data_IF_038995597669
#
_entry.id   IF_038995597669
#
_cell.length_a   1.000
_cell.length_b   1.000
_cell.length_c   1.000
_cell.angle_alpha   90.00
_cell.angle_beta   90.00
_cell.angle_gamma   90.00
#
_symmetry.space_group_name_H-M   'P 1'
#
loop_
_entity.id
_entity.type
_entity.pdbx_description
1 polymer ?
#
# COMPACT_ATOMS: atom_id res chain seq x y z
N UNK A 1 0.36 -20.22 -9.54
CA UNK A 1 -0.38 -21.58 -9.18
C UNK A 1 -1.48 -21.00 -7.83
N UNK A 2 -2.41 -21.69 -8.11
CA UNK A 2 -3.60 -21.34 -6.78
C UNK A 2 -3.49 -22.34 -5.88
N UNK A 3 -2.85 -22.16 -4.40
CA UNK A 3 -2.86 -23.23 -3.10
C UNK A 3 -4.20 -23.42 -2.34
N UNK A 4 -4.93 -24.47 -2.08
CA UNK A 4 -6.23 -23.96 -1.46
C UNK A 4 -5.82 -24.12 0.38
N UNK A 5 -6.52 -23.47 0.67
CA UNK A 5 -6.50 -23.25 2.29
C UNK A 5 -7.31 -23.46 2.91
N UNK A 6 -7.83 -24.76 3.55
CA UNK A 6 -8.80 -24.81 4.30
C UNK A 6 -9.53 -23.91 5.74
N UNK A 7 -10.06 -23.52 5.85
CA UNK A 7 -10.25 -22.48 6.92
C UNK A 7 -12.04 -23.09 7.52
N UNK A 8 -12.17 -22.32 8.40
CA UNK A 8 -13.57 -22.77 9.11
C UNK A 8 -14.11 -21.49 9.51
N UNK A 9 -14.79 -21.24 9.22
CA UNK A 9 -15.51 -19.64 9.05
C UNK A 9 -16.85 -19.89 10.14
N UNK A 10 -17.27 -19.45 10.90
CA UNK A 10 -19.07 -18.77 12.13
C UNK A 10 -19.93 -18.92 10.52
N UNK A 11 -20.83 -19.04 11.19
CA UNK A 11 -22.12 -18.53 10.61
C UNK A 11 -22.27 -17.05 10.50
N UNK A 12 -22.10 -15.84 11.08
CA UNK A 12 -22.12 -14.56 11.14
C UNK A 12 -20.98 -14.49 10.36
N UNK A 13 -19.30 -15.10 10.06
CA UNK A 13 -18.36 -14.45 8.90
C UNK A 13 -18.92 -15.07 7.81
N UNK A 14 -19.76 -16.27 7.74
CA UNK A 14 -19.99 -16.70 6.10
C UNK A 14 -20.95 -15.88 5.66
N UNK A 15 -22.38 -15.07 6.65
CA UNK A 15 -22.92 -14.23 6.14
C UNK A 15 -22.85 -12.88 5.75
N UNK A 16 -21.32 -12.48 6.81
CA UNK A 16 -20.70 -11.41 6.12
C UNK A 16 -20.14 -11.37 4.59
N UNK A 17 -19.60 -12.35 4.75
CA UNK A 17 -18.65 -12.78 3.36
C UNK A 17 -19.49 -12.78 2.22
N UNK A 18 -21.03 -13.54 2.24
CA UNK A 18 -22.23 -13.34 1.68
C UNK A 18 -23.11 -11.98 1.25
N UNK A 19 -23.04 -11.29 1.96
CA UNK A 19 -24.02 -10.29 2.31
C UNK A 19 -22.46 -8.72 1.07
N UNK A 20 -20.88 -9.42 1.38
CA UNK A 20 -20.13 -8.43 0.72
C UNK A 20 -20.20 -8.93 -0.92
N UNK A 21 -20.11 -10.37 -1.02
CA UNK A 21 -20.72 -10.51 -2.28
C UNK A 21 -22.16 -9.80 -3.14
N UNK A 22 -22.99 -9.33 -2.06
CA UNK A 22 -24.01 -9.51 -2.70
C UNK A 22 -24.20 -7.54 -3.12
N UNK A 23 -23.35 -7.05 -2.22
CA UNK A 23 -23.27 -5.24 -2.29
C UNK A 23 -21.67 -5.28 -3.64
N UNK A 24 -21.47 -6.88 -4.33
CA UNK A 24 -20.59 -6.40 -5.33
C UNK A 24 -19.14 -6.47 -5.18
N UNK A 25 -18.88 -6.48 -4.02
CA UNK A 25 -17.02 -6.63 -3.48
C UNK A 25 -16.42 -7.60 -4.14
N UNK A 26 -17.11 -8.94 -4.53
CA UNK A 26 -16.46 -9.88 -4.58
C UNK A 26 -17.31 -10.84 -5.89
N UNK A 27 -16.90 -11.21 -6.87
CA UNK A 27 -17.90 -11.75 -7.83
C UNK A 27 -18.53 -13.37 -6.92
N UNK A 28 -17.76 -13.65 -5.81
CA UNK A 28 -17.99 -14.60 -5.65
C UNK A 28 -17.03 -14.51 -4.14
N UNK A 29 -17.35 -15.61 -2.99
CA UNK A 29 -16.61 -15.92 -1.45
C UNK A 29 -15.48 -15.93 -1.57
N UNK A 30 -15.07 -16.31 -2.80
CA UNK A 30 -13.45 -17.10 -2.68
C UNK A 30 -12.43 -15.59 -3.24
N UNK A 31 -13.19 -14.41 -4.10
CA UNK A 31 -13.03 -13.01 -4.54
C UNK A 31 -13.24 -12.46 -3.27
N UNK A 32 -14.19 -12.34 -2.75
CA UNK A 32 -13.92 -11.34 -1.29
C UNK A 32 -13.02 -11.75 -0.50
N UNK A 33 -12.80 -12.98 -0.31
CA UNK A 33 -11.26 -13.55 0.45
C UNK A 33 -10.24 -12.87 -0.03
N UNK A 34 -9.70 -12.84 -1.49
CA UNK A 34 -8.67 -12.89 -1.56
C UNK A 34 -8.23 -10.98 -1.58
N UNK A 35 -9.30 -10.34 -2.10
CA UNK A 35 -9.78 -8.92 -1.95
C UNK A 35 -9.12 -8.70 -0.35
N UNK A 36 -10.09 -9.21 0.54
CA UNK A 36 -9.62 -8.69 1.85
C UNK A 36 -7.99 -9.22 2.23
N UNK A 37 -7.54 -10.31 1.64
CA UNK A 37 -5.79 -10.37 2.14
C UNK A 37 -5.08 -9.23 1.48
N UNK A 38 -5.72 -8.93 0.03
CA UNK A 38 -4.75 -7.96 -0.70
C UNK A 38 -5.06 -6.91 0.10
N UNK A 39 -6.04 -6.26 0.55
CA UNK A 39 -6.14 -5.44 1.12
C UNK A 39 -5.42 -5.03 2.82
N UNK A 40 -5.44 -5.96 3.48
CA UNK A 40 -4.49 -6.50 4.94
C UNK A 40 -2.81 -6.16 4.55
N UNK A 41 -2.69 -6.76 3.33
CA UNK A 41 -1.27 -7.04 2.53
C UNK A 41 -0.84 -5.52 2.70
N UNK A 42 -2.16 -4.88 1.96
CA UNK A 42 -1.46 -3.44 0.94
C UNK A 42 -1.34 -2.37 2.32
N UNK A 43 -2.34 -2.45 3.64
CA UNK A 43 -2.30 -1.51 4.43
C UNK A 43 -1.45 -1.99 5.58
N UNK A 44 -0.73 -3.39 5.96
CA UNK A 44 0.62 -3.27 6.66
C UNK A 44 2.20 -3.13 5.72
N UNK A 45 1.59 -2.96 4.42
CA UNK A 45 2.68 -2.90 3.88
C UNK A 45 3.12 -1.09 3.77
N UNK A 46 2.26 -0.34 3.59
CA UNK A 46 2.20 1.18 3.32
C UNK A 46 2.33 1.54 5.20
N UNK A 47 1.83 0.75 6.00
CA UNK A 47 2.53 1.20 7.34
C UNK A 47 3.69 0.95 7.69
N UNK A 48 4.91 0.02 7.08
CA UNK A 48 6.12 -0.22 7.86
C UNK A 48 6.65 0.61 7.27
N UNK A 49 6.24 1.02 5.51
CA UNK A 49 7.23 1.72 4.82
C UNK A 49 7.46 3.50 5.35
N UNK A 50 6.35 3.47 5.50
CA UNK A 50 5.52 4.96 6.30
C UNK A 50 6.59 5.21 7.96
N UNK A 51 6.30 3.74 8.38
CA UNK A 51 7.43 4.07 9.38
C UNK A 51 8.76 4.13 9.09
N UNK A 52 9.33 3.48 8.21
CA UNK A 52 10.82 3.20 7.49
C UNK A 52 10.99 4.92 7.22
N UNK A 53 10.82 5.19 6.59
CA UNK A 53 10.25 7.29 5.92
C UNK A 53 10.46 8.02 6.94
N UNK A 54 9.33 8.05 8.63
CA UNK A 54 9.51 8.58 9.16
C UNK A 54 10.59 8.18 10.38
N UNK A 55 11.52 7.29 9.85
CA UNK A 55 12.75 6.74 11.32
C UNK A 55 13.93 7.39 10.09
N UNK A 56 13.73 7.01 8.67
CA UNK A 56 15.37 7.69 8.45
C UNK A 56 14.97 9.50 8.71
N UNK A 57 14.15 10.07 8.79
CA UNK A 57 14.27 11.22 8.82
C UNK A 57 15.19 11.55 10.48
N UNK A 58 15.28 11.03 11.49
CA UNK A 58 15.69 11.01 12.33
C UNK A 58 17.05 10.42 12.52
N UNK A 59 17.30 9.19 11.56
CA UNK A 59 18.24 8.45 11.71
C UNK A 59 19.35 9.05 10.63
N UNK A 60 19.17 9.81 9.62
CA UNK A 60 19.62 10.17 8.88
C UNK A 60 19.15 11.49 8.19
N UNK A 61 19.65 12.33 8.77
CA UNK A 61 18.98 14.00 8.48
C UNK A 61 19.25 14.26 7.32
N UNK A 62 18.52 14.99 6.67
CA UNK A 62 18.69 15.76 5.22
C UNK A 62 20.31 16.70 5.33
N UNK A 63 21.48 16.93 4.88
CA UNK A 63 22.73 17.60 4.64
C UNK A 63 22.49 18.74 4.10
N UNK A 64 22.84 19.86 4.31
CA UNK A 64 23.30 21.34 3.55
C UNK A 64 23.63 20.77 2.22
N UNK A 65 24.57 19.52 1.63
CA UNK A 65 24.70 19.16 0.45
C UNK A 65 23.99 18.12 0.03
N UNK A 66 22.78 17.55 0.34
CA UNK A 66 21.48 17.70 -0.23
C UNK A 66 20.56 18.28 -0.74
N UNK A 67 20.50 19.62 0.08
CA UNK A 67 19.62 20.29 0.04
C UNK A 67 20.47 21.46 -1.19
N UNK A 68 21.78 21.19 -1.32
CA UNK A 68 22.38 22.04 -2.08
C UNK A 68 22.27 21.53 -3.75
N UNK A 69 22.54 20.03 -3.72
CA UNK A 69 22.07 19.32 -4.94
C UNK A 69 20.96 19.51 -5.16
N UNK A 70 19.92 19.33 -4.53
CA UNK A 70 18.65 19.71 -4.85
C UNK A 70 18.30 20.45 -5.57
N UNK A 71 18.46 21.78 -5.22
CA UNK A 71 18.41 23.12 -5.31
C UNK A 71 19.05 23.42 -6.56
N UNK A 72 20.69 23.02 -7.20
CA UNK A 72 21.03 22.91 -8.39
C UNK A 72 20.02 22.18 -9.51
N UNK A 73 19.78 21.02 -8.62
CA UNK A 73 19.25 20.17 -9.78
C UNK A 73 17.50 20.97 -10.62
N UNK A 74 17.05 21.37 -9.44
CA UNK A 74 15.88 22.67 -9.82
C UNK A 74 16.30 23.45 -10.46
N UNK A 75 16.96 24.06 -10.88
CA UNK A 75 17.41 25.10 -11.19
C UNK A 75 17.56 24.44 -13.08
N UNK A 76 18.42 23.45 -12.98
CA UNK A 76 18.90 22.95 -13.83
C UNK A 76 17.90 22.44 -15.04
N UNK A 77 16.91 21.48 -13.97
CA UNK A 77 15.35 21.21 -14.84
C UNK A 77 14.94 22.44 -15.48
N UNK A 78 14.84 24.02 -14.80
CA UNK A 78 14.00 24.69 -15.46
C UNK A 78 14.80 25.50 -16.51
N UNK A 79 15.78 25.54 -16.43
CA UNK A 79 16.86 25.64 -17.34
C UNK A 79 16.95 25.02 -18.62
N UNK A 80 16.18 23.44 -18.96
CA UNK A 80 16.73 22.90 -19.90
C UNK A 80 15.23 23.04 -20.66
N UNK A 81 13.95 23.42 -19.42
CA UNK A 81 13.10 23.43 -20.43
C UNK A 81 12.44 24.58 -21.53
N UNK A 82 11.71 23.88 -22.46
CA UNK A 82 12.20 25.10 -23.78
C UNK A 82 10.33 25.42 -23.89
N UNK A 83 10.35 26.65 -23.00
CA UNK A 83 9.02 27.47 -22.18
C UNK A 83 9.34 28.98 -23.01
#
# INVERSE_FOLDING_TARGET
MTTPIPTRFSDEEVSTIDRLVADGVGANRSDVIRRAIDFFDDALHRARVGEMIAASYRTQPQSADDDAAAMANAVAITEAEEW
#
